data_IF_878286373137
#
_entry.id   IF_878286373137
#
_cell.length_a   1.000
_cell.length_b   1.000
_cell.length_c   1.000
_cell.angle_alpha   90.00
_cell.angle_beta   90.00
_cell.angle_gamma   90.00
#
_symmetry.space_group_name_H-M   'P 1'
#
loop_
_entity.id
_entity.type
_entity.pdbx_description
1 polymer ?
#
# COMPACT_ATOMS: atom_id res chain seq x y z
N UNK A 1 4.33 12.40 -28.43
CA UNK A 1 3.63 11.98 -29.70
C UNK A 1 2.60 11.57 -28.36
N UNK A 2 0.92 12.20 -28.10
CA UNK A 2 -0.25 11.71 -27.36
C UNK A 2 -1.15 13.26 -27.73
N UNK A 3 -1.01 14.12 -28.41
CA UNK A 3 -2.00 14.59 -28.84
C UNK A 3 -2.61 15.36 -29.93
N UNK A 4 -2.11 13.81 -31.06
CA UNK A 4 -2.67 14.05 -32.33
C UNK A 4 -4.06 12.89 -32.24
N UNK A 5 -4.29 12.21 -31.43
CA UNK A 5 -5.35 11.57 -31.32
C UNK A 5 -6.81 11.36 -30.70
N UNK A 6 -7.81 11.02 -31.28
CA UNK A 6 -9.30 11.75 -31.02
C UNK A 6 -9.63 10.78 -29.30
N UNK A 7 -9.03 10.66 -28.08
CA UNK A 7 -9.00 10.46 -26.85
C UNK A 7 -9.00 11.60 -26.19
N UNK A 8 -9.80 11.94 -25.41
CA UNK A 8 -9.14 13.28 -24.30
C UNK A 8 -8.61 12.64 -23.30
N UNK A 9 -8.08 13.03 -22.46
CA UNK A 9 -6.99 12.60 -21.13
C UNK A 9 -7.73 11.79 -20.32
N UNK A 10 -9.12 12.25 -20.10
CA UNK A 10 -9.65 11.32 -19.48
C UNK A 10 -9.86 9.74 -19.63
N UNK A 11 -10.30 9.54 -20.98
CA UNK A 11 -9.90 8.24 -21.50
C UNK A 11 -8.60 7.54 -21.08
N UNK A 12 -7.34 8.31 -21.15
CA UNK A 12 -5.94 8.03 -20.95
C UNK A 12 -5.72 7.56 -19.60
N UNK A 13 -6.77 8.62 -18.40
CA UNK A 13 -6.31 8.11 -17.19
C UNK A 13 -7.26 6.80 -16.86
N UNK A 14 -8.69 6.88 -17.34
CA UNK A 14 -9.15 5.63 -17.01
C UNK A 14 -8.56 4.09 -17.32
N UNK A 15 -8.36 4.42 -19.04
CA UNK A 15 -7.39 2.72 -19.58
C UNK A 15 -6.32 2.39 -18.53
N UNK A 16 -5.87 3.41 -18.14
CA UNK A 16 -4.60 3.34 -17.18
C UNK A 16 -5.06 2.84 -15.82
N UNK A 17 -6.10 2.95 -15.17
CA UNK A 17 -6.72 2.72 -13.51
C UNK A 17 -6.70 1.34 -14.44
N UNK A 18 -7.51 0.96 -15.32
CA UNK A 18 -7.87 0.02 -15.32
C UNK A 18 -6.79 -1.08 -15.49
N UNK A 19 -5.72 -0.94 -16.43
CA UNK A 19 -4.71 -1.45 -16.56
C UNK A 19 -3.91 -1.83 -14.80
N UNK A 20 -3.75 -1.15 -14.31
CA UNK A 20 -3.13 -1.23 -12.95
C UNK A 20 -4.13 -1.58 -12.22
N UNK A 21 -5.71 -1.81 -12.39
CA UNK A 21 -6.48 -2.47 -11.70
C UNK A 21 -6.31 -4.05 -12.08
N UNK A 22 -6.47 -4.50 -13.41
CA UNK A 22 -6.53 -5.67 -13.76
C UNK A 22 -5.25 -6.17 -13.22
N UNK A 23 -3.87 -5.63 -13.36
CA UNK A 23 -2.86 -5.86 -12.96
C UNK A 23 -2.44 -6.63 -11.87
N UNK A 24 -3.66 -5.55 -10.55
CA UNK A 24 -3.08 -6.10 -9.30
C UNK A 24 -4.22 -7.06 -8.78
N UNK A 25 -5.55 -7.16 -9.62
CA UNK A 25 -6.06 -8.45 -9.14
C UNK A 25 -5.83 -9.57 -9.79
N UNK A 26 -5.04 -9.57 -10.78
CA UNK A 26 -4.48 -11.07 -11.40
C UNK A 26 -2.67 -10.91 -10.35
N UNK A 27 -2.22 -10.35 -9.82
CA UNK A 27 -1.26 -10.29 -8.58
C UNK A 27 -1.99 -10.72 -7.61
N UNK A 28 -2.78 -10.55 -6.52
CA UNK A 28 -3.44 -10.54 -5.67
C UNK A 28 -4.31 -11.99 -5.65
N UNK A 29 -4.66 -12.24 -6.98
CA UNK A 29 -5.20 -13.90 -7.44
C UNK A 29 -4.02 -14.63 -7.53
N UNK A 30 -3.20 -14.54 -7.47
CA UNK A 30 -2.00 -15.45 -8.04
C UNK A 30 -1.11 -15.44 -6.97
N UNK A 31 -0.60 -15.04 -5.80
CA UNK A 31 -0.33 -14.18 -4.23
C UNK A 31 -1.33 -14.94 -3.62
N UNK A 32 -2.46 -15.22 -3.44
CA UNK A 32 -3.90 -15.83 -2.82
C UNK A 32 -3.53 -17.37 -3.30
N UNK A 33 -3.70 -17.71 -4.44
CA UNK A 33 -4.13 -19.36 -5.03
C UNK A 33 -2.34 -19.90 -4.55
N UNK A 34 -0.80 -19.15 -4.73
CA UNK A 34 0.13 -19.36 -4.27
C UNK A 34 0.21 -19.93 -2.60
N UNK A 35 -0.44 -18.98 -1.63
CA UNK A 35 -0.55 -18.64 -0.42
C UNK A 35 -1.64 -20.21 0.21
N UNK A 36 -2.69 -19.82 -0.27
CA UNK A 36 -4.02 -20.97 0.02
C UNK A 36 -3.17 -22.21 0.68
N UNK A 37 -2.80 -23.03 -0.27
CA UNK A 37 -1.85 -24.07 0.31
C UNK A 37 -1.21 -23.98 1.57
N UNK A 38 -0.33 -23.43 1.85
CA UNK A 38 0.25 -22.64 2.84
C UNK A 38 -0.89 -22.90 4.58
N UNK A 39 -2.01 -21.86 3.86
CA UNK A 39 -3.03 -21.12 5.41
C UNK A 39 -4.11 -21.59 5.18
N UNK A 40 -4.32 -22.95 4.25
CA UNK A 40 -5.66 -23.45 4.67
C UNK A 40 -6.59 -24.14 5.82
N UNK A 41 -5.43 -23.73 7.24
CA UNK A 41 -6.25 -24.44 8.03
C UNK A 41 -6.73 -23.05 8.68
N UNK A 42 -6.04 -22.07 8.58
CA UNK A 42 -6.46 -20.75 9.38
C UNK A 42 -7.01 -19.62 9.14
N UNK A 43 -7.56 -19.65 7.21
CA UNK A 43 -8.27 -19.07 7.03
C UNK A 43 -9.64 -19.12 7.13
N UNK A 44 -9.96 -18.20 8.15
CA UNK A 44 -11.66 -17.15 8.48
C UNK A 44 -12.30 -16.17 7.62
N UNK A 45 -12.30 -16.65 6.47
CA UNK A 45 -12.79 -15.20 5.95
C UNK A 45 -13.97 -15.09 5.63
N UNK A 46 -14.50 -14.34 6.38
CA UNK A 46 -15.74 -14.22 6.96
C UNK A 46 -16.39 -13.03 6.17
N UNK A 47 -17.78 -12.61 5.71
CA UNK A 47 -18.32 -11.33 5.54
C UNK A 47 -17.93 -10.11 6.36
N UNK A 48 -18.09 -10.72 7.79
CA UNK A 48 -17.84 -9.41 8.86
C UNK A 48 -16.60 -8.53 8.49
N UNK A 49 -15.34 -9.61 7.90
CA UNK A 49 -13.79 -9.25 8.02
C UNK A 49 -13.50 -8.68 6.68
N UNK A 50 -14.37 -8.35 5.58
CA UNK A 50 -14.40 -7.66 4.17
C UNK A 50 -14.20 -5.99 4.71
N UNK A 51 -14.51 -5.74 5.32
CA UNK A 51 -14.83 -3.99 5.42
C UNK A 51 -13.31 -3.67 6.42
N UNK A 52 -12.10 -4.76 7.22
CA UNK A 52 -10.67 -4.50 7.14
C UNK A 52 -9.41 -4.38 5.91
N UNK A 53 -10.06 -5.55 4.85
CA UNK A 53 -9.73 -5.37 3.73
C UNK A 53 -9.86 -4.29 3.08
N UNK A 54 -10.82 -3.79 2.68
CA UNK A 54 -11.17 -2.74 1.60
C UNK A 54 -10.56 -1.54 2.70
N UNK A 55 -10.93 -1.01 3.94
CA UNK A 55 -10.35 -0.38 4.24
C UNK A 55 -8.46 0.04 4.21
N UNK A 56 -7.72 -1.46 4.65
CA UNK A 56 -6.55 -1.23 4.44
C UNK A 56 -5.86 -1.06 2.95
N UNK A 57 -6.87 -1.35 1.94
CA UNK A 57 -7.07 -0.96 0.75
C UNK A 57 -6.89 0.38 0.33
N UNK A 58 -7.52 0.93 0.66
CA UNK A 58 -8.32 2.05 0.91
C UNK A 58 -7.01 3.48 1.35
N UNK A 59 -6.88 3.09 2.63
CA UNK A 59 -6.38 3.78 3.36
C UNK A 59 -4.67 3.40 3.06
N UNK A 60 -4.19 2.32 2.39
CA UNK A 60 -2.87 2.14 1.92
C UNK A 60 -2.60 3.03 0.65
N UNK A 61 -3.65 2.98 -0.28
CA UNK A 61 -3.67 3.35 -1.72
C UNK A 61 -3.23 4.63 -1.48
N UNK A 62 -4.62 5.25 -0.34
CA UNK A 62 -3.69 6.61 -0.48
C UNK A 62 -2.21 7.17 0.73
N UNK A 63 -2.15 6.80 1.33
CA UNK A 63 -0.61 6.57 1.97
C UNK A 63 0.37 6.48 1.13
N UNK A 64 0.56 5.15 0.89
CA UNK A 64 1.50 5.57 -0.45
C UNK A 64 1.97 5.45 -1.55
N UNK A 65 0.27 6.12 -1.83
CA UNK A 65 0.27 7.12 -3.52
C UNK A 65 0.91 8.08 -2.84
N UNK A 66 0.48 8.92 -1.69
CA UNK A 66 1.11 10.13 -1.44
C UNK A 66 2.65 10.29 -1.03
N UNK A 67 2.88 9.08 -0.68
CA UNK A 67 4.47 8.81 -0.65
C UNK A 67 5.22 9.06 -1.99
N UNK A 68 4.48 8.49 -2.94
CA UNK A 68 4.89 8.36 -4.48
C UNK A 68 5.08 9.48 -5.08
N UNK A 69 3.65 10.44 -4.69
CA UNK A 69 3.56 12.03 -5.54
C UNK A 69 4.61 12.87 -4.68
N UNK A 70 4.93 12.54 -3.50
CA UNK A 70 5.99 13.45 -2.35
C UNK A 70 7.17 13.40 -3.58
N UNK A 71 7.49 11.91 -3.68
CA UNK A 71 8.88 11.29 -4.28
C UNK A 71 8.94 11.81 -5.49
N UNK A 72 7.62 12.15 -6.11
CA UNK A 72 7.78 12.94 -7.81
C UNK A 72 8.04 14.06 -7.90
N UNK A 73 7.66 14.48 -6.78
CA UNK A 73 7.56 16.13 -6.89
C UNK A 73 9.28 17.00 -6.59
N UNK A 74 10.30 15.37 -6.96
CA UNK A 74 11.59 16.03 -6.46
C UNK A 74 12.33 15.37 -7.07
N UNK A 75 11.56 14.25 -8.54
CA UNK A 75 13.17 13.51 -9.20
C UNK A 75 11.84 14.45 -10.42
N UNK A 76 12.83 14.86 -11.40
CA UNK A 76 12.48 15.26 -12.57
C UNK A 76 12.38 14.73 -14.10
N UNK A 77 13.08 13.30 -13.78
CA UNK A 77 13.20 11.91 -15.08
C UNK A 77 12.51 11.09 -14.52
N UNK A 78 11.03 10.53 -15.26
CA UNK A 78 11.15 9.21 -14.84
C UNK A 78 11.61 8.16 -15.04
N UNK A 79 12.84 7.96 -15.44
CA UNK A 79 13.92 6.89 -14.96
C UNK A 79 14.24 6.81 -13.31
N UNK A 80 14.56 8.14 -13.26
CA UNK A 80 15.07 8.46 -11.64
C UNK A 80 14.03 8.23 -10.72
N UNK A 81 12.63 8.75 -11.38
CA UNK A 81 11.58 7.93 -10.31
C UNK A 81 11.07 6.67 -9.83
N UNK A 82 11.15 5.89 -11.13
CA UNK A 82 11.05 4.38 -10.94
C UNK A 82 12.26 3.81 -10.38
N UNK A 83 13.22 4.26 -10.43
CA UNK A 83 14.67 3.73 -9.83
C UNK A 83 14.34 3.89 -8.09
N UNK A 84 14.42 5.39 -7.82
CA UNK A 84 13.66 5.26 -6.55
C UNK A 84 12.55 5.11 -5.34
N UNK A 85 11.72 5.13 -6.57
CA UNK A 85 10.29 4.51 -5.67
C UNK A 85 10.14 3.12 -5.42
N UNK A 86 10.38 1.87 -6.79
CA UNK A 86 11.46 0.55 -6.48
C UNK A 86 11.95 0.27 -5.29
N UNK A 87 13.18 1.39 -5.31
CA UNK A 87 14.25 1.10 -3.75
C UNK A 87 13.54 0.97 -2.47
N UNK A 88 12.76 1.99 -2.84
CA UNK A 88 12.16 3.08 -1.48
C UNK A 88 10.85 1.37 -1.05
N UNK A 89 10.24 1.26 -1.60
CA UNK A 89 9.48 0.31 -1.61
C UNK A 89 9.55 -1.05 -1.00
N UNK A 90 10.62 -1.68 -1.78
CA UNK A 90 11.62 -2.64 -1.75
C UNK A 90 11.68 -2.53 -0.25
N UNK A 91 12.81 -1.08 0.42
CA UNK A 91 13.14 -1.63 1.77
C UNK A 91 12.17 -1.22 2.58
N UNK A 92 10.60 -0.98 2.44
CA UNK A 92 9.80 -0.49 3.23
C UNK A 92 9.09 -2.17 3.04
N UNK A 93 8.95 -3.20 1.96
CA UNK A 93 8.41 -4.58 1.92
C UNK A 93 9.76 -5.09 3.04
N UNK A 94 11.31 -5.42 3.16
CA UNK A 94 12.12 -5.99 3.88
C UNK A 94 11.63 -5.74 5.32
N UNK A 95 11.57 -4.07 5.71
CA UNK A 95 11.53 -3.71 7.01
C UNK A 95 10.28 -3.72 7.19
N UNK A 96 9.19 -4.96 7.08
CA UNK A 96 7.87 -5.02 7.46
C UNK A 96 7.41 -6.52 8.10
N UNK A 97 6.58 -6.26 8.29
CA UNK A 97 6.28 -7.66 8.97
C UNK A 97 5.49 -8.48 7.42
N UNK A 98 5.57 -8.45 6.16
CA UNK A 98 5.13 -9.31 5.47
C UNK A 98 5.80 -10.42 4.94
N UNK A 99 7.23 -9.93 5.07
CA UNK A 99 8.21 -11.17 5.05
C UNK A 99 8.40 -11.78 6.11
N UNK A 100 8.96 -11.04 6.96
CA UNK A 100 9.32 -11.62 7.98
C UNK A 100 8.43 -11.27 9.66
N UNK A 101 7.97 -12.82 10.12
CA UNK A 101 7.22 -12.52 11.30
C UNK A 101 8.05 -11.67 12.23
N UNK A 102 7.07 -10.94 13.15
CA UNK A 102 7.61 -10.25 14.21
C UNK A 102 8.20 -10.80 15.64
N UNK A 103 7.43 -12.14 15.46
CA UNK A 103 7.68 -12.67 17.06
C UNK A 103 9.18 -13.41 16.62
N UNK A 104 9.99 -13.07 17.98
CA UNK A 104 11.32 -13.79 17.86
C UNK A 104 12.34 -13.02 16.67
N UNK A 105 12.20 -12.21 16.67
CA UNK A 105 12.84 -11.31 16.20
C UNK A 105 13.74 -10.16 17.02
N UNK A 106 15.06 -9.86 17.09
CA UNK A 106 15.96 -9.25 18.03
C UNK A 106 15.48 -7.86 17.75
N UNK A 107 15.19 -6.90 19.20
CA UNK A 107 14.57 -5.93 19.96
C UNK A 107 15.05 -4.55 18.55
N UNK A 108 16.24 -4.61 18.30
CA UNK A 108 16.27 -3.33 17.29
C UNK A 108 15.17 -3.51 16.28
N UNK A 109 15.86 -5.24 15.50
CA UNK A 109 14.82 -5.11 14.40
C UNK A 109 13.53 -4.94 14.31
N UNK A 110 12.38 -5.45 15.57
CA UNK A 110 10.75 -5.30 15.71
C UNK A 110 10.87 -3.62 15.77
N UNK A 111 11.93 -3.32 16.35
CA UNK A 111 11.17 -1.72 16.86
C UNK A 111 11.36 -1.08 15.29
N UNK A 112 12.23 -1.52 14.14
CA UNK A 112 12.44 -0.91 12.81
C UNK A 112 11.32 -1.43 12.17
N UNK A 113 10.57 -2.43 12.32
CA UNK A 113 9.05 -2.77 12.00
C UNK A 113 8.33 -2.53 12.40
N UNK A 114 8.00 -1.74 13.53
CA UNK A 114 6.74 -0.51 14.38
C UNK A 114 7.11 0.49 13.58
N UNK A 115 8.23 1.02 12.83
CA UNK A 115 8.41 2.52 12.80
C UNK A 115 7.95 2.66 11.22
N UNK A 116 7.61 1.53 10.48
CA UNK A 116 6.66 1.13 9.42
C UNK A 116 5.55 0.95 9.00
N UNK A 117 4.80 1.93 8.29
CA UNK A 117 3.36 2.19 8.28
C UNK A 117 2.94 0.79 7.44
N UNK A 118 3.81 0.37 6.65
CA UNK A 118 3.57 -1.63 5.85
C UNK A 118 3.12 -2.19 7.02
N UNK A 119 3.93 -2.45 8.10
CA UNK A 119 3.22 -3.06 9.50
C UNK A 119 2.19 -3.13 9.69
N UNK A 120 1.56 -2.44 9.73
CA UNK A 120 0.15 -1.93 10.08
C UNK A 120 -0.61 -2.02 9.47
N UNK A 121 -0.23 -1.66 7.93
CA UNK A 121 -1.16 -2.55 6.96
C UNK A 121 -1.07 -3.82 6.44
N UNK A 122 0.09 -4.56 6.98
CA UNK A 122 -0.39 -5.94 6.33
C UNK A 122 -1.02 -6.62 7.97
N UNK A 123 -0.47 -5.90 9.68
CA UNK A 123 -1.33 -6.54 10.45
C UNK A 123 -3.28 -6.46 10.32
N UNK A 124 -3.77 -5.17 9.61
CA UNK A 124 -4.96 -4.97 9.11
C UNK A 124 -4.96 -6.14 7.96
N UNK A 125 -4.47 -5.96 7.08
CA UNK A 125 -5.16 -7.21 6.01
C UNK A 125 -5.33 -8.65 6.53
N UNK A 126 -4.26 -9.12 7.60
CA UNK A 126 -4.00 -10.10 8.21
C UNK A 126 -5.05 -10.30 9.30
N UNK A 127 -5.67 -9.58 10.14
CA UNK A 127 -6.92 -9.66 10.70
C UNK A 127 -8.19 -9.75 9.92
N UNK A 128 -8.23 -9.47 8.31
CA UNK A 128 -9.29 -8.99 7.50
C UNK A 128 -9.31 -10.85 6.98
N UNK A 129 -7.89 -11.42 7.00
CA UNK A 129 -8.15 -12.57 6.07
C UNK A 129 -7.62 -13.64 7.31
N UNK A 130 -7.59 -13.22 8.30
CA UNK A 130 -7.72 -14.88 9.40
C UNK A 130 -8.74 -14.54 10.61
N UNK A 131 -9.69 -13.31 10.49
CA UNK A 131 -10.38 -12.91 11.74
C UNK A 131 -9.83 -12.44 12.82
N UNK A 132 -8.88 -12.78 12.95
CA UNK A 132 -8.15 -12.25 14.51
C UNK A 132 -8.01 -10.34 14.62
N UNK A 133 -9.07 -9.68 15.09
CA UNK A 133 -9.27 -7.93 15.13
C UNK A 133 -8.66 -8.43 16.93
N UNK A 134 -7.50 -7.55 17.04
CA UNK A 134 -7.41 -7.39 18.07
C UNK A 134 -7.59 -5.15 18.75
N UNK A 135 -7.27 -5.09 19.86
CA UNK A 135 -7.08 -3.81 20.31
C UNK A 135 -6.15 -2.96 19.59
N UNK A 136 -4.56 -4.44 19.28
CA UNK A 136 -3.74 -3.20 18.86
C UNK A 136 -4.10 -2.98 16.98
N UNK A 137 -4.46 -4.04 16.60
CA UNK A 137 -5.40 -4.06 15.19
C UNK A 137 -5.69 -2.14 15.12
N UNK A 138 -6.61 -2.00 15.96
CA UNK A 138 -7.81 -0.89 16.00
C UNK A 138 -6.68 0.61 16.35
N UNK A 139 -5.31 0.44 16.81
CA UNK A 139 -4.58 1.51 17.31
C UNK A 139 -4.49 1.57 16.00
N UNK A 140 -3.15 0.49 15.04
CA UNK A 140 -2.88 0.85 13.97
C UNK A 140 -3.46 1.13 13.09
N UNK A 141 -4.69 0.67 12.91
CA UNK A 141 -5.67 1.74 11.79
C UNK A 141 -6.07 2.97 11.96
N UNK A 142 -6.16 3.40 13.19
CA UNK A 142 -5.81 4.78 13.88
C UNK A 142 -4.69 6.00 13.29
N UNK A 143 -3.68 5.15 13.41
CA UNK A 143 -2.24 5.47 12.93
C UNK A 143 -2.38 5.66 11.15
N UNK A 144 -2.67 4.15 10.76
CA UNK A 144 -2.51 4.49 9.42
C UNK A 144 -3.40 5.52 8.93
N UNK A 145 -5.04 5.84 9.32
CA UNK A 145 -5.95 6.92 8.72
C UNK A 145 -4.99 8.29 9.34
N UNK A 146 -3.97 8.20 10.72
CA UNK A 146 -3.13 9.70 10.59
C UNK A 146 -2.65 10.21 9.45
N UNK A 147 -1.50 8.77 9.95
CA UNK A 147 -0.62 8.90 8.55
C UNK A 147 -0.96 9.14 7.36
N UNK A 148 -2.21 8.68 6.61
CA UNK A 148 -2.81 8.76 5.29
C UNK A 148 -3.24 10.27 5.03
N UNK A 149 -3.67 10.59 6.17
CA UNK A 149 -4.51 12.32 6.18
C UNK A 149 -3.37 13.22 6.32
N UNK A 150 -1.98 12.92 6.81
CA UNK A 150 -1.03 13.48 7.00
C UNK A 150 -0.01 14.11 5.73
N UNK A 151 0.07 12.90 4.99
CA UNK A 151 0.67 12.69 4.09
C UNK A 151 0.02 13.04 2.66
N UNK A 152 -1.26 13.03 2.40
CA UNK A 152 -1.99 13.16 1.70
C UNK A 152 -1.88 14.74 1.45
N UNK A 153 -2.59 15.48 2.54
CA UNK A 153 -2.26 16.98 3.00
C UNK A 153 -0.91 17.32 2.27
N UNK A 154 0.53 16.70 2.75
CA UNK A 154 1.80 17.17 2.18
C UNK A 154 1.92 16.95 1.25
N UNK A 155 1.18 15.99 0.39
CA UNK A 155 1.55 15.23 -1.19
C UNK A 155 0.46 16.67 -2.20
N UNK A 156 -0.53 16.91 -1.41
CA UNK A 156 -1.49 18.07 -2.03
C UNK A 156 -0.72 19.25 -2.36
N UNK A 157 -0.24 20.16 -0.88
CA UNK A 157 0.82 21.04 -1.46
C UNK A 157 1.65 21.16 -2.02
N UNK A 158 2.45 19.82 -2.25
CA UNK A 158 3.52 19.90 -2.63
C UNK A 158 3.15 20.21 -4.28
N UNK A 159 2.60 19.48 -4.72
CA UNK A 159 2.09 19.17 -6.26
C UNK A 159 1.05 21.05 -6.82
N UNK A 160 0.56 21.02 -6.08
CA UNK A 160 -0.13 22.57 -6.45
C UNK A 160 0.96 23.73 -6.46
N UNK A 161 2.00 23.47 -5.54
CA UNK A 161 2.99 24.29 -5.77
C UNK A 161 3.68 23.97 -6.58
N UNK A 162 4.11 22.91 -7.52
CA UNK A 162 4.66 22.84 -9.11
C UNK A 162 3.94 23.02 -9.86
N UNK A 163 2.34 23.48 -9.88
CA UNK A 163 1.80 23.68 -10.97
C UNK A 163 1.42 25.29 -11.13
N UNK A 164 2.07 26.07 -10.44
CA UNK A 164 2.32 27.35 -10.12
C UNK A 164 3.60 27.76 -10.64
#
# INVERSE_FOLDING_TARGET
MVLSGPFTRAHYILSNVYTIGIVGLISAALITAVGYPLFFKSVEFNFYTLPLVVFASVTGSILFGSIASIISTRLQSSEGFNVVINTVFLFFAFVSTAFYPAEGTPEPLSTAFYLNPLTYLVDVVRAGIFGNFSTFVGIEMIVLVALALILFTIATKLLSKLEL
#
